data_IF_538809078332
#
_entry.id   IF_538809078332
#
_cell.length_a   1.000
_cell.length_b   1.000
_cell.length_c   1.000
_cell.angle_alpha   90.00
_cell.angle_beta   90.00
_cell.angle_gamma   90.00
#
_symmetry.space_group_name_H-M   'P 1'
#
loop_
_entity.id
_entity.type
_entity.pdbx_description
1 polymer ?
#
# COMPACT_ATOMS: atom_id res chain seq x y z
N UNK A 1 -10.66 -13.55 21.05
CA UNK A 1 -9.24 -13.38 20.25
C UNK A 1 -9.79 -12.37 19.68
N UNK A 2 -9.44 -10.53 18.90
CA UNK A 2 -9.75 -10.07 17.75
C UNK A 2 -8.90 -10.51 16.74
N UNK A 3 -9.33 -11.29 16.33
CA UNK A 3 -8.12 -11.17 15.02
C UNK A 3 -7.41 -9.80 14.75
N UNK A 4 -6.32 -9.66 14.99
CA UNK A 4 -5.23 -8.71 14.31
C UNK A 4 -5.43 -8.06 13.40
N UNK A 5 -6.28 -6.66 13.03
CA UNK A 5 -6.24 -6.09 12.08
C UNK A 5 -5.32 -5.96 10.87
N UNK A 6 -5.92 -6.74 9.80
CA UNK A 6 -4.80 -6.59 8.77
C UNK A 6 -4.51 -5.30 8.25
N UNK A 7 -3.48 -4.97 7.92
CA UNK A 7 -2.62 -3.54 7.10
C UNK A 7 -2.65 -3.71 5.45
N UNK A 8 -2.85 -3.30 4.75
CA UNK A 8 -2.99 -3.32 3.81
C UNK A 8 -1.93 -2.47 3.30
N UNK A 9 -0.97 -3.30 2.17
CA UNK A 9 -0.02 -2.31 1.74
C UNK A 9 -0.43 -2.21 0.01
N UNK A 10 -1.18 -1.03 -0.34
CA UNK A 10 -1.54 -0.59 -1.78
C UNK A 10 -0.19 -0.04 -2.20
N UNK A 11 -0.04 -1.33 -3.20
CA UNK A 11 1.45 -1.43 -4.44
C UNK A 11 1.05 -0.43 -5.98
N UNK A 12 1.58 0.34 -5.78
CA UNK A 12 2.06 0.91 -7.20
C UNK A 12 3.36 0.83 -8.24
N UNK A 13 3.62 1.16 -9.23
CA UNK A 13 4.72 0.97 -10.02
C UNK A 13 5.97 1.33 -9.39
N UNK A 14 5.20 2.90 -8.96
CA UNK A 14 6.12 4.43 -9.28
C UNK A 14 6.31 5.03 -10.25
N UNK A 15 6.73 6.27 -10.16
CA UNK A 15 6.75 7.20 -11.49
C UNK A 15 8.22 8.15 -11.23
N UNK A 16 8.74 8.79 -12.15
CA UNK A 16 9.48 9.84 -12.16
C UNK A 16 8.63 10.91 -12.00
N UNK A 17 7.23 11.09 -12.52
CA UNK A 17 6.85 12.41 -12.29
C UNK A 17 5.87 12.08 -10.69
N UNK A 18 6.34 12.98 -9.78
CA UNK A 18 6.36 13.00 -8.18
C UNK A 18 4.92 13.39 -8.53
N UNK A 19 3.94 14.27 -9.25
CA UNK A 19 2.39 14.23 -9.32
C UNK A 19 1.27 12.78 -9.11
N UNK A 20 2.28 11.96 -9.65
CA UNK A 20 1.62 10.74 -9.86
C UNK A 20 1.94 9.73 -8.84
N UNK A 21 3.17 9.98 -7.95
CA UNK A 21 2.80 9.16 -6.56
C UNK A 21 2.28 10.07 -5.63
N UNK A 22 2.30 11.14 -5.71
CA UNK A 22 1.48 12.02 -4.46
C UNK A 22 -0.19 11.46 -4.68
N UNK A 23 -0.30 11.51 -6.05
CA UNK A 23 -1.89 10.63 -6.03
C UNK A 23 -2.55 9.50 -5.35
N UNK A 24 -0.96 8.46 -5.94
CA UNK A 24 -1.09 6.99 -5.66
C UNK A 24 -1.56 7.13 -3.77
N UNK A 25 -0.35 8.06 -3.40
CA UNK A 25 -0.42 8.04 -1.07
C UNK A 25 -2.06 8.49 -1.37
N UNK A 26 -3.01 10.17 -2.20
CA UNK A 26 -3.89 9.91 -1.90
C UNK A 26 -4.92 9.13 -1.95
N UNK A 27 -5.07 8.42 -2.82
CA UNK A 27 -5.83 7.04 -3.27
C UNK A 27 -5.30 6.17 -1.69
N UNK A 28 -4.54 6.16 -1.29
CA UNK A 28 -4.12 5.07 -0.24
C UNK A 28 -4.72 5.75 1.12
N UNK A 29 -4.75 6.71 1.39
CA UNK A 29 -5.48 7.49 2.22
C UNK A 29 -7.29 7.56 2.39
N UNK A 30 -7.65 7.98 1.08
CA UNK A 30 -8.94 7.95 0.53
C UNK A 30 -9.22 6.32 0.99
N UNK A 31 -8.68 5.16 0.62
CA UNK A 31 -9.01 3.88 0.63
C UNK A 31 -9.37 3.78 2.37
N UNK A 32 -8.02 4.35 3.38
CA UNK A 32 -8.44 3.66 4.57
C UNK A 32 -9.10 4.40 5.17
N UNK A 33 -9.40 5.33 4.50
CA UNK A 33 -10.86 6.31 5.09
C UNK A 33 -12.44 6.11 4.67
N UNK A 34 -12.69 5.09 3.38
CA UNK A 34 -13.40 4.91 3.65
C UNK A 34 -13.65 3.07 3.99
N UNK A 35 -12.60 2.53 4.77
CA UNK A 35 -12.84 1.21 5.43
C UNK A 35 -13.05 1.45 6.59
N UNK A 36 -13.41 3.16 7.47
CA UNK A 36 -13.74 2.90 7.98
C UNK A 36 -13.30 1.84 9.58
N UNK A 37 -12.32 2.10 9.76
CA UNK A 37 -11.72 1.09 11.03
C UNK A 37 -11.07 -0.08 9.87
N UNK A 38 -12.19 -0.85 10.18
CA UNK A 38 -11.69 -2.53 9.14
C UNK A 38 -10.36 -2.74 8.73
N UNK A 39 -9.29 -2.38 8.10
CA UNK A 39 -7.99 -2.19 8.13
C UNK A 39 -7.02 -0.62 7.78
N UNK A 40 -5.85 -0.66 8.12
CA UNK A 40 -5.37 0.31 7.89
C UNK A 40 -4.68 0.09 6.61
N UNK A 41 -3.80 1.63 5.63
CA UNK A 41 -3.85 1.43 4.58
C UNK A 41 -2.33 1.90 4.32
N UNK A 42 -1.11 1.44 3.84
CA UNK A 42 -0.05 1.84 3.20
C UNK A 42 0.26 2.50 1.66
N UNK A 43 0.99 3.58 1.32
CA UNK A 43 0.74 2.83 -0.03
C UNK A 43 2.86 2.63 -0.37
N UNK A 44 2.92 1.90 -1.52
CA UNK A 44 4.31 1.39 -1.57
C UNK A 44 4.87 1.24 -3.02
N UNK A 45 5.71 1.57 -3.25
CA UNK A 45 6.06 1.28 -4.59
C UNK A 45 7.12 0.26 -5.44
N UNK A 46 6.78 -0.37 -6.64
CA UNK A 46 7.57 -1.30 -7.11
C UNK A 46 9.12 -1.10 -7.45
N UNK A 47 9.42 0.36 -7.85
CA UNK A 47 10.27 1.13 -7.98
C UNK A 47 10.15 2.70 -8.13
N UNK A 48 11.15 3.39 -8.76
CA UNK A 48 10.99 4.99 -8.95
C UNK A 48 10.84 5.98 -8.04
N UNK A 49 9.89 5.23 -6.40
CA UNK A 49 9.39 6.11 -5.49
C UNK A 49 9.49 5.13 -4.43
N UNK A 50 9.48 5.80 -3.52
CA UNK A 50 9.88 4.90 -1.61
C UNK A 50 8.11 4.83 -0.94
N UNK A 51 7.94 4.39 0.15
CA UNK A 51 8.83 3.01 0.34
C UNK A 51 8.56 2.10 -0.70
N UNK A 52 9.52 1.39 -1.05
CA UNK A 52 9.22 0.06 -1.59
C UNK A 52 8.62 -0.91 -0.81
N UNK A 53 7.84 -1.86 -2.05
CA UNK A 53 6.84 -2.60 -1.21
C UNK A 53 7.99 -3.62 0.36
N UNK A 54 9.07 -4.12 -0.27
CA UNK A 54 9.42 -5.06 0.97
C UNK A 54 9.45 -3.61 2.42
N UNK A 55 9.95 -2.63 2.30
CA UNK A 55 10.28 -1.63 3.42
C UNK A 55 8.75 -1.53 3.88
N UNK A 56 7.86 -1.46 3.21
CA UNK A 56 6.43 -1.35 3.69
C UNK A 56 6.11 -2.51 4.31
N UNK A 57 6.54 -3.83 4.11
CA UNK A 57 5.80 -4.52 4.73
C UNK A 57 6.21 -4.84 5.97
N UNK A 58 8.04 -4.58 6.02
CA UNK A 58 8.54 -4.49 7.33
C UNK A 58 8.05 -3.79 7.80
N UNK A 59 8.00 -2.33 7.89
CA UNK A 59 7.77 -1.25 8.64
C UNK A 59 6.10 -1.91 9.32
N UNK A 60 5.21 -2.48 8.67
CA UNK A 60 3.78 -2.33 9.21
C UNK A 60 3.68 -4.12 10.09
N UNK A 61 4.80 -4.49 9.50
CA UNK A 61 5.28 -6.16 10.49
C UNK A 61 6.01 -5.96 11.61
N UNK A 62 7.30 -4.99 11.67
CA UNK A 62 7.49 -4.14 13.09
C UNK A 62 6.62 -3.64 13.87
N UNK A 63 5.52 -3.03 13.20
CA UNK A 63 4.36 -2.31 14.04
C UNK A 63 3.39 -3.22 14.74
N UNK A 64 3.72 -4.45 14.25
CA UNK A 64 2.67 -5.63 15.07
C UNK A 64 2.39 -6.15 13.74
N UNK A 65 1.59 -5.70 12.60
CA UNK A 65 0.69 -5.98 11.75
C UNK A 65 0.53 -7.78 11.53
N UNK A 66 -0.10 -8.52 12.37
CA UNK A 66 -0.85 -9.94 12.10
C UNK A 66 -1.06 -10.47 10.90
N UNK A 67 -1.47 -9.76 10.26
CA UNK A 67 -1.67 -10.09 9.20
C UNK A 67 -1.50 -8.67 7.58
N UNK A 68 -0.40 -8.73 6.35
CA UNK A 68 -0.60 -8.09 5.67
C UNK A 68 -0.98 -8.27 4.46
N UNK A 69 -1.71 -7.46 3.87
CA UNK A 69 -2.81 -7.82 2.22
C UNK A 69 -1.83 -6.97 1.14
N UNK A 70 -1.21 -7.19 0.60
CA UNK A 70 -0.12 -6.39 -0.79
C UNK A 70 -1.54 -6.30 -1.84
N UNK A 71 -1.95 -5.09 -2.16
CA UNK A 71 -3.01 -5.02 -2.88
C UNK A 71 -2.11 -4.60 -4.39
N UNK A 72 -1.74 -4.78 -5.67
CA UNK A 72 -1.69 -4.37 -6.56
C UNK A 72 -2.53 -3.34 -7.44
N UNK A 73 -2.21 -2.07 -7.08
CA UNK A 73 -3.28 -0.92 -7.85
C UNK A 73 -2.67 -0.32 -9.30
N UNK A 74 -3.77 -1.25 -9.89
CA UNK A 74 -3.02 -1.38 -11.24
C UNK A 74 -4.21 -1.31 -12.34
N UNK A 75 -4.29 -0.21 -13.43
CA UNK A 75 -5.91 -0.28 -14.37
C UNK A 75 -5.62 -1.15 -15.28
N UNK A 76 -4.75 -1.99 -16.09
CA UNK A 76 -4.08 -3.06 -16.67
C UNK A 76 -3.37 -4.35 -16.37
N UNK A 77 -2.96 -5.21 -16.38
CA UNK A 77 -2.38 -6.32 -16.42
C UNK A 77 -0.94 -5.86 -17.12
N UNK A 78 0.21 -5.68 -16.66
CA UNK A 78 1.36 -5.88 -17.58
C UNK A 78 2.36 -6.66 -17.29
N UNK A 79 3.64 -6.57 -17.67
CA UNK A 79 4.62 -7.00 -17.51
C UNK A 79 5.03 -7.73 -15.92
N UNK A 80 4.62 -6.68 -15.21
CA UNK A 80 4.62 -6.49 -13.71
C UNK A 80 4.04 -6.78 -12.78
N UNK A 81 2.33 -7.24 -13.65
CA UNK A 81 1.27 -7.85 -12.97
C UNK A 81 0.43 -8.95 -13.50
#
# INVERSE_FOLDING_TARGET
MRAGRAVVVLAAHGSRASEANEAHVAMAAALRDALDGAADVVPAFLELAEPSIGVAIDQVAGAGAARVIVVAHFLYPGRHV
#
